data_IF_412373160110
#
_entry.id   IF_412373160110
#
_cell.length_a   1.000
_cell.length_b   1.000
_cell.length_c   1.000
_cell.angle_alpha   90.00
_cell.angle_beta   90.00
_cell.angle_gamma   90.00
#
_symmetry.space_group_name_H-M   'P 1'
#
loop_
_entity.id
_entity.type
_entity.pdbx_description
1 polymer ?
#
# COMPACT_ATOMS: atom_id res chain seq x y z
N UNK A 1 9.64 -12.59 -23.50
CA UNK A 1 10.59 -11.40 -23.54
C UNK A 1 11.08 -11.31 -22.11
N UNK A 2 12.32 -11.14 -21.23
CA UNK A 2 12.40 -10.73 -20.07
C UNK A 2 12.38 -10.54 -19.41
N UNK A 3 11.82 -9.30 -17.84
CA UNK A 3 11.90 -8.74 -17.22
C UNK A 3 12.54 -7.59 -17.40
N UNK A 4 12.18 -6.52 -17.19
CA UNK A 4 12.65 -5.33 -17.37
C UNK A 4 12.36 -4.20 -18.02
N UNK A 5 12.88 -2.84 -18.01
CA UNK A 5 11.99 -1.64 -18.32
C UNK A 5 11.68 -1.41 -19.73
N UNK A 6 10.38 -1.61 -20.00
CA UNK A 6 9.72 -1.18 -21.17
C UNK A 6 9.14 0.43 -21.68
N UNK A 7 9.17 0.69 -22.75
CA UNK A 7 8.99 2.01 -23.14
C UNK A 7 6.70 0.91 -23.75
N UNK A 8 5.92 1.59 -22.92
CA UNK A 8 4.34 1.17 -23.18
C UNK A 8 3.46 2.54 -23.49
N UNK A 9 3.04 2.27 -24.79
CA UNK A 9 1.89 3.17 -25.05
C UNK A 9 0.80 3.26 -23.73
N UNK A 10 0.46 5.09 -23.18
CA UNK A 10 -0.87 5.04 -22.98
C UNK A 10 -1.66 5.91 -23.44
N UNK A 11 -2.46 6.67 -22.57
CA UNK A 11 -3.25 7.35 -23.34
C UNK A 11 -3.18 8.81 -23.48
N UNK A 12 -2.01 9.17 -22.78
CA UNK A 12 -1.40 10.76 -23.05
C UNK A 12 -0.08 10.59 -23.80
N UNK A 13 0.46 9.42 -24.12
CA UNK A 13 1.37 8.99 -25.28
C UNK A 13 2.40 7.73 -24.36
N UNK A 14 3.46 8.13 -24.29
CA UNK A 14 4.51 6.91 -24.03
C UNK A 14 5.19 6.93 -22.86
N UNK A 15 5.41 5.92 -21.87
CA UNK A 15 6.38 6.21 -20.44
C UNK A 15 6.78 4.99 -20.37
N UNK A 16 7.84 4.88 -20.00
CA UNK A 16 9.14 3.67 -19.24
C UNK A 16 8.75 3.85 -17.49
N UNK A 17 8.23 2.00 -18.26
CA UNK A 17 8.02 1.26 -16.88
C UNK A 17 8.50 -0.54 -16.68
N UNK A 18 8.82 -0.86 -15.38
CA UNK A 18 8.81 -2.04 -15.45
C UNK A 18 8.26 -2.95 -15.68
N UNK A 19 8.33 -4.14 -16.39
CA UNK A 19 7.45 -5.23 -16.51
C UNK A 19 8.16 -6.41 -15.99
N UNK A 20 7.54 -6.94 -15.32
CA UNK A 20 7.94 -8.42 -15.16
C UNK A 20 6.92 -9.80 -15.81
N UNK A 21 8.18 -10.18 -16.44
CA UNK A 21 7.21 -11.30 -17.69
C UNK A 21 7.57 -12.45 -16.31
N UNK A 22 7.90 -12.47 -15.51
CA UNK A 22 7.97 -13.97 -14.35
C UNK A 22 6.65 -13.93 -14.32
N UNK A 23 6.44 -15.40 -12.85
CA UNK A 23 5.44 -15.07 -12.27
C UNK A 23 5.09 -14.46 -11.17
N UNK A 24 3.95 -13.52 -10.73
CA UNK A 24 3.56 -12.98 -9.86
C UNK A 24 2.21 -13.05 -9.15
N UNK A 25 2.18 -13.23 -8.28
CA UNK A 25 0.93 -13.56 -7.20
C UNK A 25 0.60 -14.82 -7.84
N UNK A 26 1.19 -16.18 -7.96
CA UNK A 26 0.79 -16.99 -8.77
C UNK A 26 0.28 -16.99 -10.28
N UNK A 27 0.33 -16.25 -11.10
CA UNK A 27 0.09 -15.72 -12.09
C UNK A 27 1.28 -15.80 -13.31
N UNK A 28 1.19 -16.08 -14.14
CA UNK A 28 2.81 -15.82 -15.30
C UNK A 28 2.52 -14.70 -16.32
N UNK A 29 3.17 -13.89 -16.36
CA UNK A 29 3.47 -12.61 -17.38
C UNK A 29 2.83 -11.75 -17.13
N UNK A 30 3.46 -10.49 -17.94
CA UNK A 30 2.78 -9.67 -18.15
C UNK A 30 2.74 -8.48 -17.22
N UNK A 31 3.05 -8.47 -16.11
CA UNK A 31 2.80 -7.29 -15.20
C UNK A 31 3.52 -6.01 -15.08
N UNK A 32 2.66 -5.49 -15.24
CA UNK A 32 3.47 -3.84 -15.42
C UNK A 32 3.47 -2.87 -14.12
N UNK A 33 4.70 -2.76 -13.73
CA UNK A 33 4.82 -1.97 -12.23
C UNK A 33 3.68 -0.91 -12.03
N UNK A 34 3.10 -0.35 -11.21
CA UNK A 34 2.70 1.36 -11.12
C UNK A 34 2.88 1.69 -10.01
N UNK A 35 3.75 1.03 -8.81
CA UNK A 35 4.38 1.90 -7.58
C UNK A 35 5.62 1.12 -7.75
N UNK A 36 6.92 1.72 -7.08
CA UNK A 36 7.87 0.98 -6.23
C UNK A 36 8.33 1.87 -5.32
N UNK A 37 7.92 1.25 -3.68
CA UNK A 37 9.15 2.12 -2.80
C UNK A 37 9.56 1.20 -2.16
N UNK A 38 10.61 1.18 -1.89
CA UNK A 38 11.66 0.36 -1.34
C UNK A 38 12.47 1.33 0.15
N UNK A 39 12.13 1.33 1.04
CA UNK A 39 12.90 2.11 2.37
C UNK A 39 13.96 1.52 2.49
N UNK A 40 14.31 0.17 2.63
CA UNK A 40 15.41 -0.48 2.33
C UNK A 40 16.55 0.40 1.86
N UNK A 41 16.96 0.83 0.63
CA UNK A 41 17.94 1.86 0.16
C UNK A 41 17.73 2.99 0.67
N UNK A 42 18.40 3.83 1.45
CA UNK A 42 19.06 4.85 2.54
C UNK A 42 18.80 6.02 1.53
N UNK A 43 18.88 6.10 -0.29
CA UNK A 43 18.49 6.91 -0.91
C UNK A 43 16.77 7.68 -1.55
N UNK A 44 16.09 6.69 -1.40
CA UNK A 44 14.34 6.56 -1.42
C UNK A 44 13.93 7.32 -0.38
N UNK A 45 13.28 8.49 -1.12
CA UNK A 45 13.19 9.37 -0.23
C UNK A 45 11.31 8.97 -0.27
N UNK A 46 10.49 9.36 0.87
CA UNK A 46 8.95 9.31 0.94
C UNK A 46 8.45 10.36 -0.10
N UNK A 47 7.66 9.62 -0.42
CA UNK A 47 6.05 10.56 -1.48
C UNK A 47 5.78 11.36 -0.71
N UNK A 48 5.65 12.24 -2.13
CA UNK A 48 4.99 13.84 -0.95
C UNK A 48 3.45 13.79 0.14
N UNK A 49 3.52 14.28 0.80
CA UNK A 49 2.64 13.97 2.08
C UNK A 49 2.86 12.81 3.04
N UNK A 50 3.92 12.02 2.46
CA UNK A 50 4.23 11.13 3.89
C UNK A 50 5.36 11.74 4.08
N UNK A 51 6.06 11.62 5.74
CA UNK A 51 7.12 12.05 5.98
C UNK A 51 7.94 10.52 6.22
N UNK A 52 9.53 10.63 6.49
CA UNK A 52 10.36 9.37 6.94
C UNK A 52 10.08 9.57 8.63
N UNK A 53 9.73 8.42 8.71
CA UNK A 53 9.97 7.34 10.12
C UNK A 53 11.46 6.72 10.07
N UNK A 54 12.11 7.25 11.10
CA UNK A 54 13.52 5.99 11.48
C UNK A 54 13.92 5.53 12.67
N UNK A 55 13.90 4.42 12.87
CA UNK A 55 13.85 3.96 14.11
C UNK A 55 14.48 2.77 14.57
N UNK A 56 15.46 2.15 15.56
CA UNK A 56 15.99 0.90 15.54
C UNK A 56 16.53 0.68 13.85
N UNK A 57 17.11 0.96 12.97
CA UNK A 57 17.46 0.34 11.89
C UNK A 57 16.38 0.03 11.01
N UNK A 58 15.32 0.65 11.04
CA UNK A 58 14.00 0.43 10.09
C UNK A 58 13.88 2.45 9.63
N UNK A 59 13.46 2.18 8.16
CA UNK A 59 12.93 3.37 7.60
C UNK A 59 11.63 3.01 7.22
N UNK A 60 10.32 3.87 7.26
CA UNK A 60 9.34 3.95 6.79
C UNK A 60 8.72 4.67 6.50
N UNK A 61 7.39 5.43 5.59
CA UNK A 61 7.05 6.49 5.21
C UNK A 61 5.70 6.18 5.97
N UNK A 62 5.16 7.34 6.30
CA UNK A 62 3.68 7.55 7.41
C UNK A 62 3.27 8.99 7.19
N UNK A 63 2.18 9.03 7.99
CA UNK A 63 1.40 9.95 7.44
C UNK A 63 2.06 11.15 8.88
N UNK A 64 2.14 12.25 8.40
CA UNK A 64 2.88 13.86 9.46
C UNK A 64 2.17 14.03 10.94
N UNK A 65 0.83 13.97 10.41
CA UNK A 65 0.07 14.09 11.85
C UNK A 65 -0.58 13.06 13.20
N UNK A 66 -0.73 13.42 14.11
CA UNK A 66 -1.21 12.50 14.84
C UNK A 66 -2.89 12.47 15.83
N UNK A 67 -3.72 13.41 14.75
CA UNK A 67 -5.04 13.66 14.90
C UNK A 67 -5.04 12.46 13.88
N UNK A 68 -6.50 12.14 13.96
CA UNK A 68 -7.16 11.24 12.80
C UNK A 68 -7.10 11.57 11.51
N UNK A 69 -7.48 10.35 10.12
CA UNK A 69 -7.06 11.15 8.76
C UNK A 69 -6.33 9.86 7.99
N UNK A 70 -6.34 10.10 6.46
CA UNK A 70 -5.25 9.92 5.66
C UNK A 70 -4.36 10.38 5.23
N UNK A 71 -3.42 9.90 4.41
CA UNK A 71 -2.59 10.11 3.49
C UNK A 71 -2.41 9.34 2.12
N UNK A 72 -2.60 9.91 1.24
CA UNK A 72 -2.62 8.58 0.28
C UNK A 72 -1.73 9.60 -1.40
N UNK A 73 -1.28 8.82 -1.98
CA UNK A 73 -0.64 9.13 -3.14
C UNK A 73 -0.92 8.31 -4.55
N UNK A 74 -1.52 9.17 -5.44
CA UNK A 74 -2.39 8.51 -6.24
C UNK A 74 -0.94 7.80 -7.81
N UNK A 75 -0.94 6.80 -7.86
CA UNK A 75 -0.18 5.96 -9.12
C UNK A 75 -0.64 5.95 -10.25
N UNK A 76 -0.73 6.74 -11.36
CA UNK A 76 -1.63 6.75 -12.67
C UNK A 76 -1.43 5.78 -13.37
N UNK A 77 -2.25 4.83 -13.81
CA UNK A 77 -2.07 3.70 -14.56
C UNK A 77 -2.05 4.39 -15.88
N UNK A 78 -1.70 5.44 -16.84
CA UNK A 78 -1.46 5.50 -17.90
C UNK A 78 -2.57 5.01 -18.61
N UNK A 79 -3.76 4.69 -18.83
CA UNK A 79 -4.86 4.19 -19.16
C UNK A 79 -4.72 2.41 -20.03
N UNK A 80 -3.60 2.09 -18.93
CA UNK A 80 -3.56 0.70 -19.23
C UNK A 80 -5.02 -0.49 -18.53
N UNK A 81 -5.64 -1.11 -19.18
CA UNK A 81 -6.62 -1.98 -18.65
C UNK A 81 -5.52 -3.58 -18.23
N UNK A 82 -5.95 -3.54 -17.24
CA UNK A 82 -5.37 -4.59 -16.25
C UNK A 82 -6.79 -5.50 -15.71
N UNK A 83 -6.72 -6.69 -15.41
CA UNK A 83 -7.56 -7.73 -15.08
C UNK A 83 -7.37 -8.52 -13.50
N UNK A 84 -6.17 -7.80 -13.10
CA UNK A 84 -5.52 -8.21 -12.01
C UNK A 84 -4.57 -7.17 -11.09
N UNK A 85 -4.14 -7.26 -9.75
CA UNK A 85 -3.50 -6.50 -9.32
C UNK A 85 -2.78 -6.95 -8.04
N UNK A 86 -1.34 -7.30 -7.98
CA UNK A 86 -0.91 -7.57 -7.36
C UNK A 86 0.28 -6.69 -6.50
N UNK A 87 0.43 -6.76 -5.84
CA UNK A 87 1.08 -5.93 -4.44
C UNK A 87 1.85 -7.07 -3.44
N UNK A 88 2.87 -6.23 -2.23
CA UNK A 88 3.26 -6.43 -1.76
C UNK A 88 3.77 -5.00 -0.48
N UNK A 89 3.27 -5.72 0.39
CA UNK A 89 3.25 -4.13 1.56
C UNK A 89 3.95 -4.66 2.74
N UNK A 90 5.07 -3.74 3.45
CA UNK A 90 5.34 -4.03 4.23
C UNK A 90 5.41 -3.20 5.36
N UNK A 91 4.44 -2.96 6.55
CA UNK A 91 4.08 -2.15 7.39
C UNK A 91 4.99 -2.14 9.15
N UNK A 92 4.89 -1.05 9.70
CA UNK A 92 5.27 -1.34 11.26
C UNK A 92 4.63 -0.46 11.97
N UNK A 93 4.14 -0.91 13.30
CA UNK A 93 3.35 -0.50 14.44
C UNK A 93 4.30 0.32 14.99
N UNK A 94 3.40 1.76 15.64
CA UNK A 94 3.90 2.61 15.58
C UNK A 94 2.98 2.80 17.13
N UNK A 95 3.17 2.61 18.44
CA UNK A 95 2.20 3.43 19.68
C UNK A 95 1.01 2.21 19.27
N UNK A 96 -0.52 2.29 19.34
CA UNK A 96 -1.71 1.99 19.80
C UNK A 96 -2.30 1.98 18.26
N UNK A 97 -2.99 0.68 17.65
CA UNK A 97 -4.38 0.72 16.60
C UNK A 97 -5.12 0.10 17.33
N UNK A 98 -6.04 1.56 16.86
CA UNK A 98 -7.73 0.86 16.83
C UNK A 98 -8.38 0.21 15.77
N UNK A 99 -7.63 0.01 14.79
CA UNK A 99 -8.76 -0.09 13.60
C UNK A 99 -9.70 -1.41 13.64
N UNK A 100 -9.27 -2.18 14.42
CA UNK A 100 -10.65 -3.27 15.45
C UNK A 100 -11.04 -3.09 16.64
N UNK A 101 -11.26 -1.54 17.13
CA UNK A 101 -12.26 -1.54 18.33
C UNK A 101 -13.39 -1.94 18.02
N UNK A 102 -14.08 -2.38 18.43
CA UNK A 102 -15.43 -3.20 17.92
C UNK A 102 -16.35 -1.98 18.01
N UNK A 103 -16.27 -1.13 17.98
CA UNK A 103 -17.11 0.04 17.66
C UNK A 103 -17.15 0.64 16.21
N UNK A 104 -16.38 0.45 15.66
CA UNK A 104 -16.21 0.58 13.91
C UNK A 104 -16.30 -0.45 12.93
N UNK A 105 -17.20 -0.67 12.05
CA UNK A 105 -17.29 -1.44 11.10
C UNK A 105 -17.79 -1.05 9.93
N UNK A 106 -16.96 0.04 9.38
CA UNK A 106 -17.30 0.54 7.76
C UNK A 106 -15.97 0.72 7.82
N UNK A 107 -15.73 0.54 6.56
CA UNK A 107 -13.92 0.98 5.73
C UNK A 107 -14.13 2.51 5.21
N UNK A 108 -15.16 3.08 5.18
CA UNK A 108 -14.89 4.94 5.92
C UNK A 108 -15.48 5.51 6.55
N UNK A 109 -15.43 4.50 8.15
CA UNK A 109 -14.72 4.81 9.37
C UNK A 109 -13.58 5.28 9.49
N UNK A 110 -12.98 6.06 10.57
CA UNK A 110 -11.49 6.32 10.82
C UNK A 110 -11.06 5.35 10.30
N UNK A 111 -9.93 5.42 9.13
CA UNK A 111 -9.41 4.54 8.28
C UNK A 111 -8.84 3.56 9.05
N UNK A 112 -8.55 2.95 8.87
CA UNK A 112 -7.48 1.22 9.09
C UNK A 112 -6.35 1.50 9.53
N UNK A 113 -5.87 1.39 10.31
CA UNK A 113 -4.66 1.71 10.76
C UNK A 113 -3.60 0.79 9.86
N UNK A 114 -3.41 1.28 8.79
CA UNK A 114 -2.34 0.60 8.00
C UNK A 114 -2.23 0.79 6.70
N UNK A 115 -2.48 0.21 5.42
CA UNK A 115 -2.36 0.27 4.29
C UNK A 115 -3.53 0.03 3.40
N UNK A 116 -4.40 1.17 2.71
CA UNK A 116 -5.59 0.39 1.50
C UNK A 116 -4.73 0.87 0.50
N UNK A 117 -5.21 0.05 -0.76
CA UNK A 117 -5.08 0.19 -1.96
C UNK A 117 -6.47 0.31 -2.51
N UNK A 118 -6.61 1.39 -3.33
CA UNK A 118 -8.06 1.60 -3.82
C UNK A 118 -7.91 2.50 -5.57
N UNK A 119 -8.76 2.00 -6.00
CA UNK A 119 -8.85 2.17 -7.65
C UNK A 119 -9.98 3.25 -7.57
N UNK A 120 -9.58 4.15 -8.95
CA UNK A 120 -11.03 4.27 -9.55
C UNK A 120 -11.89 5.32 -8.88
N UNK A 121 -12.48 6.50 -9.59
CA UNK A 121 -13.63 7.36 -9.29
C UNK A 121 -15.02 7.29 -9.56
N UNK A 122 -15.73 6.73 -8.51
CA UNK A 122 -15.35 6.84 -7.22
C UNK A 122 -14.63 5.97 -6.82
N UNK A 123 -13.74 6.04 -5.69
CA UNK A 123 -13.02 4.62 -5.31
C UNK A 123 -13.76 3.65 -4.47
N UNK A 124 -12.95 2.94 -4.99
CA UNK A 124 -13.37 1.19 -5.12
C UNK A 124 -12.39 0.67 -4.21
N UNK A 125 -12.32 -0.45 -3.11
CA UNK A 125 -11.71 -0.86 -2.66
C UNK A 125 -10.95 -1.91 -3.28
N UNK A 126 -9.19 -2.14 -3.41
CA UNK A 126 -8.52 -3.45 -3.52
C UNK A 126 -8.11 -4.17 -2.24
N UNK A 127 -7.54 -3.79 -1.70
CA UNK A 127 -6.98 -4.74 -0.58
C UNK A 127 -6.51 -3.60 0.30
N UNK A 128 -6.61 -4.18 2.00
CA UNK A 128 -5.90 -3.42 3.25
C UNK A 128 -5.19 -4.48 3.65
N UNK A 129 -3.70 -4.12 4.49
CA UNK A 129 -3.38 -4.09 5.31
C UNK A 129 -3.66 -3.20 6.58
N UNK A 130 -3.88 -4.40 7.55
CA UNK A 130 -4.66 -3.80 8.75
C UNK A 130 -3.85 -4.49 9.75
N UNK A 131 -3.66 -3.59 10.82
CA UNK A 131 -3.00 -4.19 11.90
C UNK A 131 -3.70 -4.05 13.47
N UNK A 132 -3.73 -5.12 14.42
CA UNK A 132 -4.49 -5.30 15.68
C UNK A 132 -3.60 -4.59 16.96
N UNK A 133 -4.17 -4.27 17.76
CA UNK A 133 -3.01 -3.56 18.86
C UNK A 133 -2.23 -4.78 19.32
N UNK A 134 -3.38 -5.85 19.55
CA UNK A 134 -2.12 -6.91 20.18
C UNK A 134 -2.40 -8.28 19.56
N UNK A 135 -1.43 -8.81 18.94
CA UNK A 135 -1.22 -10.55 18.95
C UNK A 135 -1.72 -11.64 19.82
N UNK A 136 -1.58 -10.81 21.08
CA UNK A 136 -2.23 -11.83 22.38
C UNK A 136 -3.62 -12.16 22.31
N UNK A 137 -3.87 -13.19 22.66
CA UNK A 137 -5.65 -13.45 23.03
C UNK A 137 -5.46 -13.72 24.14
N UNK A 138 -6.38 -12.58 24.67
CA UNK A 138 -5.94 -11.65 26.09
C UNK A 138 -7.78 -11.85 25.99
N UNK A 139 -8.10 -11.15 27.37
CA UNK A 139 -9.40 -10.38 27.84
C UNK A 139 -10.22 -9.81 26.45
N UNK A 140 -9.41 -9.16 25.75
CA UNK A 140 -9.65 -8.10 24.74
C UNK A 140 -10.00 -8.79 23.23
N UNK A 141 -10.56 -9.60 22.77
CA UNK A 141 -10.51 -11.09 21.79
C UNK A 141 -10.62 -9.68 20.10
N UNK A 142 -11.82 -8.59 20.58
CA UNK A 142 -11.38 -7.83 19.41
C UNK A 142 -10.89 -6.85 18.91
N UNK A 143 -9.67 -6.30 19.83
CA UNK A 143 -8.19 -6.22 19.07
C UNK A 143 -6.91 -6.42 18.76
N UNK A 144 -7.50 -8.43 18.36
CA UNK A 144 -6.91 -8.69 17.62
C UNK A 144 -7.12 -8.55 16.01
N UNK A 145 -6.44 -9.01 15.39
CA UNK A 145 -6.56 -9.41 13.63
C UNK A 145 -7.61 -10.56 13.65
N UNK A 146 -8.83 -10.53 12.64
CA UNK A 146 -9.71 -11.71 12.30
C UNK A 146 -9.00 -12.72 11.88
#
# INVERSE_FOLDING_TARGET
SPSGYYILAGTNGTFATYCNMGTLCGSAGAWTRLAYLDMTDATVNCPSGFRLYQSGGVRACGRYNSGPGCVSVQFPSNGISYSQICGRVTGYQYHSTDAFDGSTNDLNSYYVEGVSITRGSPRQHVWTLANGLTDSYNNHPYWICP
#
